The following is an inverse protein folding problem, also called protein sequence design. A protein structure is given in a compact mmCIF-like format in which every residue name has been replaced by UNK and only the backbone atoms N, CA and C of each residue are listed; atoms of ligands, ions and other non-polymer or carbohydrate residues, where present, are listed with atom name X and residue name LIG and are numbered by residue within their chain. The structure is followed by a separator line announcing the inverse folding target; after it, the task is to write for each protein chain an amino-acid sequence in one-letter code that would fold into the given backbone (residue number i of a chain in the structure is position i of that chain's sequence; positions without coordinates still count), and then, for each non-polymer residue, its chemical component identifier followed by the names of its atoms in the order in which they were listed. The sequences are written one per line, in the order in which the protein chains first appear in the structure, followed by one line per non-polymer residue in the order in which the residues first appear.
data_IF_016370912025
#
_entry.id   IF_016370912025
#
_cell.length_a   1.000
_cell.length_b   1.000
_cell.length_c   1.000
_cell.angle_alpha   90.00
_cell.angle_beta   90.00
_cell.angle_gamma   90.00
#
_symmetry.space_group_name_H-M   'P 1'
#
loop_
_entity.id
_entity.type
_entity.pdbx_description
1 polymer ?
#
# COMPACT_ATOMS: atom_id res chain seq x y z
N UNK A 1 7.36 -15.17 10.63
CA UNK A 1 5.93 -14.72 10.02
C UNK A 1 6.21 -13.93 8.70
N UNK A 2 5.57 -14.54 7.85
CA UNK A 2 5.70 -13.66 6.25
C UNK A 2 4.46 -12.90 6.38
N UNK A 3 4.97 -11.35 6.74
CA UNK A 3 3.98 -10.17 7.01
C UNK A 3 3.83 -9.76 5.58
N UNK A 4 4.07 -10.33 4.60
CA UNK A 4 4.17 -9.75 2.77
C UNK A 4 2.79 -10.49 2.50
N UNK A 5 2.71 -12.01 3.02
CA UNK A 5 1.58 -12.97 2.52
C UNK A 5 0.29 -12.66 3.20
N UNK A 6 1.03 -12.09 4.79
CA UNK A 6 0.13 -11.70 5.12
C UNK A 6 -1.20 -9.88 4.67
N UNK A 7 -0.10 -9.58 4.49
CA UNK A 7 -0.87 -8.04 4.06
C UNK A 7 -1.88 -8.94 2.73
N UNK A 8 -0.69 -9.46 1.72
CA UNK A 8 -2.00 -10.26 0.44
C UNK A 8 -3.21 -10.50 0.65
N UNK A 9 -3.18 -11.54 1.91
CA UNK A 9 -4.26 -12.27 1.96
C UNK A 9 -5.49 -11.83 2.59
N UNK A 10 -4.61 -9.72 3.82
CA UNK A 10 -6.25 -9.17 3.79
C UNK A 10 -6.65 -8.09 2.90
N UNK A 11 -5.78 -7.69 1.80
CA UNK A 11 -5.87 -7.27 1.04
C UNK A 11 -6.65 -7.64 -0.45
N UNK A 12 -6.57 -9.09 -0.51
CA UNK A 12 -7.21 -9.95 -1.38
C UNK A 12 -8.78 -10.11 -0.96
N UNK A 13 -8.89 -10.03 0.53
CA UNK A 13 -9.91 -10.47 0.99
C UNK A 13 -11.00 -9.07 1.30
N UNK A 14 -10.24 -7.90 1.60
CA UNK A 14 -10.90 -7.03 2.06
C UNK A 14 -11.37 -6.01 0.85
N UNK A 15 -10.50 -6.06 0.09
CA UNK A 15 -10.86 -5.02 -1.23
C UNK A 15 -10.76 -6.11 -2.84
N UNK A 16 -10.58 -7.39 -2.57
CA UNK A 16 -10.83 -8.17 -4.04
C UNK A 16 -9.70 -7.80 -4.70
N UNK A 17 -8.47 -7.31 -4.22
CA UNK A 17 -7.51 -7.20 -5.37
C UNK A 17 -6.54 -8.04 -5.60
N UNK A 18 -5.93 -8.18 -6.80
CA UNK A 18 -5.16 -9.51 -7.23
C UNK A 18 -3.71 -8.91 -7.38
N UNK A 19 -2.52 -9.50 -7.27
CA UNK A 19 -1.58 -9.54 -7.77
C UNK A 19 -0.45 -10.13 -8.43
N UNK A 20 -0.21 -9.22 -9.65
CA UNK A 20 0.53 -10.25 -10.41
C UNK A 20 1.97 -9.76 -10.25
N UNK A 21 2.97 -10.70 -10.19
CA UNK A 21 4.53 -10.41 -10.22
C UNK A 21 4.96 -9.33 -11.35
N UNK A 22 5.69 -8.13 -10.70
CA UNK A 22 6.05 -7.21 -11.80
C UNK A 22 7.52 -7.95 -12.42
N UNK A 23 8.25 -6.77 -12.60
CA UNK A 23 9.93 -6.58 -13.10
C UNK A 23 11.09 -6.92 -12.44
N UNK A 24 10.55 -6.56 -10.92
CA UNK A 24 11.64 -7.29 -9.73
C UNK A 24 10.52 -8.18 -8.69
N UNK A 25 11.62 -9.02 -8.28
CA UNK A 25 10.62 -9.89 -7.61
C UNK A 25 10.05 -9.47 -5.94
N UNK A 26 9.94 -8.01 -6.20
CA UNK A 26 9.14 -7.48 -4.73
C UNK A 26 8.20 -6.23 -5.22
N UNK A 27 7.69 -6.47 -6.67
CA UNK A 27 6.99 -5.71 -7.14
C UNK A 27 5.54 -6.61 -7.65
N UNK A 28 4.64 -6.05 -7.75
CA UNK A 28 3.37 -6.95 -8.04
C UNK A 28 2.14 -5.29 -8.40
N UNK A 29 1.88 -5.80 -9.94
CA UNK A 29 1.19 -5.25 -10.21
C UNK A 29 -0.58 -5.50 -9.75
N UNK A 30 -1.13 -4.26 -9.37
CA UNK A 30 -2.30 -4.42 -9.29
C UNK A 30 -3.52 -4.03 -9.55
N UNK A 31 -3.99 -5.41 -9.27
CA UNK A 31 -5.76 -5.13 -9.95
C UNK A 31 -7.07 -5.76 -9.19
N UNK A 32 -8.06 -5.61 -9.57
CA UNK A 32 -9.08 -5.63 -8.94
C UNK A 32 -10.25 -6.67 -9.59
N UNK A 33 -10.81 -7.76 -8.60
CA UNK A 33 -11.81 -8.38 -9.40
C UNK A 33 -13.82 -8.22 -8.90
N UNK A 34 -13.30 -6.84 -8.00
CA UNK A 34 -14.45 -6.12 -7.69
C UNK A 34 -14.81 -5.47 -9.07
N UNK A 35 -14.71 -5.16 -10.24
CA UNK A 35 -15.10 -4.14 -11.02
C UNK A 35 -14.63 -2.60 -10.45
N UNK A 36 -14.33 -2.38 -9.57
CA UNK A 36 -13.61 -1.01 -9.67
C UNK A 36 -12.41 -0.36 -9.99
N UNK A 37 -12.42 0.13 -11.27
CA UNK A 37 -11.10 0.39 -11.61
C UNK A 37 -9.78 1.35 -11.35
N UNK A 38 -8.45 0.78 -11.98
CA UNK A 38 -7.86 1.96 -11.20
C UNK A 38 -7.76 2.60 -12.42
N UNK A 39 -7.37 3.94 -12.30
CA UNK A 39 -7.13 4.88 -13.33
C UNK A 39 -5.72 4.54 -14.30
N UNK A 40 -4.72 4.32 -13.55
CA UNK A 40 -3.23 3.80 -13.81
C UNK A 40 -3.18 2.09 -13.24
N UNK A 41 -2.03 1.37 -13.81
CA UNK A 41 -1.90 0.19 -13.40
C UNK A 41 -0.60 0.55 -12.39
N UNK A 42 -1.07 0.12 -10.88
CA UNK A 42 -0.65 0.77 -9.78
C UNK A 42 0.52 -0.60 -9.01
N UNK A 43 1.65 -0.10 -8.87
CA UNK A 43 2.25 -0.83 -8.66
C UNK A 43 2.78 -0.92 -7.31
N UNK A 44 2.71 -1.74 -6.55
CA UNK A 44 3.21 -2.83 -4.81
C UNK A 44 4.16 -2.98 -5.14
N UNK A 45 5.13 -2.24 -4.20
CA UNK A 45 6.38 -2.67 -3.76
C UNK A 45 6.47 -3.24 -2.54
N UNK A 46 6.96 -3.97 -2.31
CA UNK A 46 6.68 -5.01 -1.05
C UNK A 46 8.27 -5.88 -0.64
N UNK A 47 9.36 -5.58 -0.36
CA UNK A 47 10.56 -5.94 -0.20
C UNK A 47 10.84 -6.85 0.89
N UNK A 48 10.57 -7.77 1.66
CA UNK A 48 10.37 -8.63 2.66
C UNK A 48 11.35 -7.64 4.07
N UNK A 49 12.21 -7.85 3.60
CA UNK A 49 13.39 -7.31 4.34
C UNK A 49 12.84 -5.79 4.75
N UNK A 50 12.64 -4.91 3.44
CA UNK A 50 12.21 -3.66 4.28
C UNK A 50 10.83 -3.19 4.69
N UNK A 51 9.63 -4.65 4.63
CA UNK A 51 8.52 -4.58 5.30
C UNK A 51 9.02 -4.80 6.92
N UNK A 52 9.91 -6.28 7.26
CA UNK A 52 10.06 -6.08 8.32
C UNK A 52 10.90 -5.13 9.30
N UNK A 53 11.56 -4.34 8.40
CA UNK A 53 11.95 -3.44 9.08
C UNK A 53 11.03 -2.25 9.56
N UNK A 54 10.97 -1.79 8.44
CA UNK A 54 9.28 -0.58 8.37
C UNK A 54 8.34 -1.73 9.76
N UNK A 55 7.74 -1.88 9.59
CA UNK A 55 6.93 -2.93 10.94
C UNK A 55 7.76 -2.23 12.45
N UNK A 56 8.88 -3.35 12.70
CA UNK A 56 9.70 -3.15 13.82
C UNK A 56 9.62 -1.78 14.14
N UNK A 57 10.14 -1.11 12.89
CA UNK A 57 10.26 0.48 13.83
C UNK A 57 9.08 1.19 13.76
N UNK A 58 8.07 0.96 13.34
CA UNK A 58 7.07 2.03 13.61
C UNK A 58 6.04 0.83 14.88
N UNK A 59 6.38 -0.12 15.61
CA UNK A 59 6.17 -1.15 16.70
C UNK A 59 6.75 -0.13 17.70
N UNK A 60 7.93 0.60 17.41
CA UNK A 60 8.28 1.01 18.56
C UNK A 60 7.46 2.30 19.11
N UNK A 61 6.47 3.04 17.97
CA UNK A 61 5.67 4.00 18.53
C UNK A 61 4.33 3.52 18.82
N UNK A 62 3.79 2.59 19.07
CA UNK A 62 3.11 1.44 19.85
C UNK A 62 3.72 0.93 21.02
N UNK A 63 4.24 1.27 21.61
CA UNK A 63 4.99 0.32 22.58
C UNK A 63 4.16 -0.19 24.23
N UNK A 64 2.91 1.21 23.87
CA UNK A 64 2.02 1.24 25.20
C UNK A 64 0.67 0.23 24.41
N UNK A 65 0.88 0.04 23.84
CA UNK A 65 -0.13 -1.19 23.27
C UNK A 65 -0.24 -2.94 23.66
N UNK A 66 -1.17 -3.57 23.69
CA UNK A 66 -0.61 -4.66 24.40
C UNK A 66 0.15 -5.89 23.63
N UNK A 67 -0.07 -5.19 21.97
CA UNK A 67 0.71 -5.98 21.11
C UNK A 67 1.02 -5.02 20.11
N UNK A 68 2.20 -4.35 20.14
CA UNK A 68 2.60 -3.40 19.45
C UNK A 68 2.95 -3.77 17.69
N UNK A 69 3.49 -4.72 17.72
CA UNK A 69 3.80 -5.65 16.31
C UNK A 69 2.63 -5.93 15.35
N UNK A 70 1.07 -6.50 16.61
CA UNK A 70 -0.17 -7.00 16.05
C UNK A 70 -0.61 -5.66 15.60
N UNK A 71 -0.08 -4.74 16.20
CA UNK A 71 -1.25 -3.42 15.57
C UNK A 71 -0.33 -2.83 14.43
N UNK A 72 0.69 -2.57 14.45
CA UNK A 72 1.74 -2.21 13.53
C UNK A 72 1.84 -2.52 11.96
N UNK A 73 0.98 -4.23 11.97
CA UNK A 73 1.00 -4.65 11.24
C UNK A 73 -0.67 -4.32 10.55
N UNK A 74 -1.58 -4.19 11.23
CA UNK A 74 -2.86 -4.26 11.56
C UNK A 74 -3.14 -2.27 10.28
N UNK A 75 -2.24 -1.82 11.43
CA UNK A 75 -2.33 -0.38 10.66
C UNK A 75 -1.69 -0.19 9.30
N UNK A 76 -0.73 -1.22 9.06
CA UNK A 76 -0.06 -0.68 7.50
C UNK A 76 -1.03 -1.33 6.50
N UNK A 77 -2.05 -3.11 7.08
CA UNK A 77 -2.52 -3.01 6.31
C UNK A 77 -4.06 -2.44 6.18
N UNK A 78 -4.40 -1.58 6.73
CA UNK A 78 -5.70 -0.56 7.13
C UNK A 78 -4.98 0.75 5.68
N UNK A 79 -3.89 0.87 6.20
CA UNK A 79 -3.58 2.56 5.33
C UNK A 79 -3.22 1.75 3.46
N UNK A 80 -3.36 0.52 3.27
CA UNK A 80 -2.66 0.07 1.85
C UNK A 80 -4.33 -0.21 1.37
N UNK A 81 -5.64 -1.18 2.09
CA UNK A 81 -6.38 -0.85 1.89
C UNK A 81 -6.82 -0.10 1.23
N UNK A 82 -7.22 1.85 2.14
CA UNK A 82 -7.62 2.81 1.89
C UNK A 82 -6.68 3.36 0.60
N UNK A 83 -5.73 3.18 0.11
CA UNK A 83 -5.15 3.93 -0.49
C UNK A 83 -4.98 2.96 -2.10
N UNK A 84 -5.56 1.72 -2.05
CA UNK A 84 -5.69 0.91 -3.04
C UNK A 84 -7.15 0.58 -3.07
N UNK A 85 -7.74 0.60 -2.48
CA UNK A 85 -9.59 0.15 -2.38
C UNK A 85 -10.86 1.58 -2.76
N UNK A 86 -10.16 2.48 -2.18
CA UNK A 86 -10.81 4.12 -2.18
C UNK A 86 -11.03 4.76 -3.23
N UNK A 87 -12.35 4.40 -4.08
CA UNK A 87 -12.77 5.26 -5.01
C UNK A 87 -13.22 6.72 -4.39
N UNK A 88 -12.82 7.69 -4.72
CA UNK A 88 -13.13 9.00 -4.26
C UNK A 88 -14.22 9.97 -4.84
N UNK A 89 -14.97 9.19 -5.16
CA UNK A 89 -16.56 9.94 -5.56
C UNK A 89 -16.23 10.07 -6.76
N UNK A 90 -15.35 10.26 -7.91
CA UNK A 90 -15.11 10.65 -8.95
C UNK A 90 -14.63 10.28 -9.78
N UNK A 91 -14.78 8.70 -9.68
CA UNK A 91 -14.07 8.13 -10.50
C UNK A 91 -12.60 7.48 -10.95
N UNK A 92 -12.12 6.57 -9.88
CA UNK A 92 -11.45 5.49 -10.34
C UNK A 92 -9.78 6.25 -8.92
N UNK A 93 -9.79 5.13 -8.57
CA UNK A 93 -8.23 5.00 -7.91
C UNK A 93 -6.97 5.67 -8.80
N UNK A 94 -6.20 6.94 -8.57
CA UNK A 94 -5.34 7.54 -8.84
C UNK A 94 -3.73 6.84 -8.04
N UNK A 95 -3.89 6.08 -7.57
CA UNK A 95 -2.53 5.05 -7.32
C UNK A 95 -1.54 4.50 -8.31
N UNK A 96 -0.63 5.27 -8.60
CA UNK A 96 0.43 4.42 -9.55
C UNK A 96 1.20 4.02 -8.55
N UNK A 97 2.04 4.46 -7.14
CA UNK A 97 2.82 3.18 -6.62
C UNK A 97 2.31 3.07 -5.09
N UNK A 98 2.68 2.69 -4.35
CA UNK A 98 2.76 2.35 -3.05
C UNK A 98 3.52 1.18 -2.50
N UNK A 99 4.04 1.19 -1.31
CA UNK A 99 4.85 0.40 -0.85
C UNK A 99 6.13 0.77 0.38
N UNK A 100 7.08 0.14 0.27
CA UNK A 100 8.36 0.42 1.41
C UNK A 100 9.59 0.50 0.34
N UNK A 101 10.52 1.83 0.79
CA UNK A 101 11.49 1.83 0.41
C UNK A 101 12.86 2.31 1.70
N UNK A 102 14.03 2.57 1.15
CA UNK A 102 14.81 3.21 2.03
C UNK A 102 15.18 4.32 1.34
N UNK A 103 14.96 5.44 2.41
CA UNK A 103 15.44 6.65 1.87
C UNK A 103 17.07 7.12 1.98
N UNK A 104 17.35 8.31 1.68
CA UNK A 104 18.93 8.69 1.91
C UNK A 104 19.52 8.76 3.22
N UNK A 105 18.36 8.50 4.36
CA UNK A 105 19.05 8.50 5.76
C UNK A 105 19.17 7.00 6.42
N UNK A 106 18.96 5.77 5.54
CA UNK A 106 18.89 4.62 5.65
C UNK A 106 17.10 4.24 6.61
N UNK A 107 16.66 5.27 6.92
CA UNK A 107 15.22 4.80 7.36
C UNK A 107 14.67 4.23 6.11
N UNK A 108 13.52 3.20 6.65
CA UNK A 108 12.30 2.88 5.63
C UNK A 108 11.41 3.19 5.78
N UNK A 109 10.87 4.13 4.76
CA UNK A 109 9.53 5.05 5.02
C UNK A 109 8.16 4.06 4.27
N UNK A 110 7.19 3.97 4.36
CA UNK A 110 5.86 4.12 3.38
C UNK A 110 5.82 4.61 2.69
N UNK A 111 5.48 5.14 1.22
CA UNK A 111 5.72 5.90 0.29
C UNK A 111 4.07 5.59 -0.59
N UNK A 112 3.72 6.83 -0.92
CA UNK A 112 2.31 6.34 -1.46
C UNK A 112 2.74 7.92 -3.39
N UNK A 113 2.66 7.42 -4.32
CA UNK A 113 2.45 7.71 -5.51
C UNK A 113 0.83 7.98 -5.85
N UNK A 114 0.94 8.95 -5.98
CA UNK A 114 -0.81 9.37 -7.44
C UNK A 114 -0.38 10.12 -7.77
N UNK A 115 -1.20 9.58 -9.62
CA UNK A 115 -1.10 10.74 -10.20
C UNK A 115 -1.80 12.18 -9.69
N UNK A 116 -1.40 12.83 -11.13
CA UNK A 116 -2.08 14.37 -10.40
C UNK A 116 -3.65 14.15 -10.53
N UNK A 117 -4.67 15.01 -9.71
CA UNK A 117 -6.07 14.54 -10.00
C UNK A 117 -6.13 16.23 -10.75
N UNK A 118 -6.74 16.01 -12.38
CA UNK A 118 -6.72 17.31 -12.99
C UNK A 118 -7.93 17.93 -12.39
N UNK A 119 -7.89 19.13 -11.48
CA UNK A 119 -8.23 19.89 -11.38
C UNK A 119 -8.96 20.96 -12.37
N UNK A 120 -10.25 21.04 -12.16
CA UNK A 120 -11.22 21.71 -13.12
C UNK A 120 -10.24 22.48 -13.41
N UNK A 121 -10.10 23.18 -15.05
CA UNK A 121 -9.50 24.33 -15.44
C UNK A 121 -10.99 25.83 -15.23
N UNK A 122 -10.70 26.08 -14.12
CA UNK A 122 -11.91 27.55 -14.66
C UNK A 122 -11.30 28.37 -15.13
N UNK A 123 -12.37 28.11 -16.61
CA UNK A 123 -12.11 29.18 -17.38
C UNK A 123 -12.44 30.11 -16.79
N UNK A 124 -11.77 31.75 -16.92
CA UNK A 124 -11.76 33.00 -16.73
C UNK A 124 -12.96 33.72 -17.36
#
# INVERSE_FOLDING_TARGET
MDYRREIFSYLERSEGLVFTPGRRSDQFIVSSNSGGGFLYEPVLTVAEDLLEEYLRDYSQDLLDHPDPMADALSMTEIHMAEYLGTDHGDGLNATVALGFRRVRRGKVEFFLEQAPQWGTTNVR
#
